data_IF_071350975817
#
_entry.id   IF_071350975817
#
_cell.length_a   1.000
_cell.length_b   1.000
_cell.length_c   1.000
_cell.angle_alpha   90.00
_cell.angle_beta   90.00
_cell.angle_gamma   90.00
#
_symmetry.space_group_name_H-M   'P 1'
#
loop_
_entity.id
_entity.type
_entity.pdbx_description
1 polymer ?
#
# COMPACT_ATOMS: atom_id res chain seq x y z
N UNK A 1 -29.02 -35.18 4.05
CA UNK A 1 -28.38 -34.37 5.42
C UNK A 1 -27.56 -35.04 6.36
N UNK A 2 -27.95 -36.23 6.70
CA UNK A 2 -26.61 -37.12 8.01
C UNK A 2 -25.37 -37.35 7.42
N UNK A 3 -25.43 -36.92 6.20
CA UNK A 3 -23.57 -37.62 5.79
C UNK A 3 -22.96 -36.46 5.57
N UNK A 4 -23.66 -34.95 5.69
CA UNK A 4 -22.63 -33.73 5.73
C UNK A 4 -22.46 -33.21 6.76
N UNK A 5 -23.06 -33.68 7.83
CA UNK A 5 -22.64 -33.33 9.55
C UNK A 5 -21.45 -33.90 10.21
N UNK A 6 -21.47 -35.65 9.45
CA UNK A 6 -20.63 -36.50 10.16
C UNK A 6 -19.40 -36.34 9.18
N UNK A 7 -18.92 -35.75 7.93
CA UNK A 7 -17.90 -34.94 7.29
C UNK A 7 -17.57 -33.60 7.69
N UNK A 8 -18.83 -32.73 8.19
CA UNK A 8 -17.71 -31.69 9.08
C UNK A 8 -17.32 -31.95 10.29
N UNK A 9 -17.70 -32.78 11.47
CA UNK A 9 -17.18 -33.22 12.36
C UNK A 9 -16.42 -34.28 12.31
N UNK A 10 -15.90 -34.81 11.42
CA UNK A 10 -14.37 -35.63 11.08
C UNK A 10 -13.63 -34.10 10.60
N UNK A 11 -13.00 -33.08 10.19
CA UNK A 11 -13.03 -32.19 9.64
C UNK A 11 -12.38 -31.38 10.87
N UNK A 12 -13.47 -31.29 11.88
CA UNK A 12 -13.22 -30.38 12.96
C UNK A 12 -12.50 -31.09 14.00
N UNK A 13 -12.43 -32.78 13.93
CA UNK A 13 -11.62 -33.29 14.99
C UNK A 13 -10.50 -33.52 14.58
N UNK A 14 -10.06 -33.43 13.21
CA UNK A 14 -8.92 -33.59 12.51
C UNK A 14 -8.25 -31.94 12.90
N UNK A 15 -8.86 -30.92 12.73
CA UNK A 15 -8.28 -29.48 13.16
C UNK A 15 -7.71 -29.64 14.16
N UNK A 16 -8.69 -30.11 15.22
CA UNK A 16 -8.07 -29.94 16.95
C UNK A 16 -6.67 -30.74 17.00
N UNK A 17 -7.13 -31.97 16.62
CA UNK A 17 -6.04 -32.82 16.91
C UNK A 17 -5.07 -32.68 16.07
N UNK A 18 -4.32 -31.36 15.07
CA UNK A 18 -3.32 -31.05 14.73
C UNK A 18 -2.71 -29.86 15.76
N UNK A 19 -3.84 -28.92 15.99
CA UNK A 19 -3.69 -28.12 16.91
C UNK A 19 -3.12 -28.50 18.43
N UNK A 20 -3.65 -29.36 18.85
CA UNK A 20 -2.97 -29.80 20.43
C UNK A 20 -1.57 -30.37 19.97
N UNK A 21 -1.17 -30.76 18.47
CA UNK A 21 -0.01 -31.64 18.35
C UNK A 21 0.89 -30.77 18.40
N UNK A 22 0.16 -29.22 17.45
CA UNK A 22 1.67 -28.15 17.34
C UNK A 22 1.93 -27.70 19.09
N UNK A 23 0.96 -27.93 19.99
CA UNK A 23 1.16 -27.40 21.44
C UNK A 23 1.66 -28.26 22.18
N UNK A 24 1.99 -29.61 21.67
CA UNK A 24 2.79 -30.54 22.56
C UNK A 24 4.19 -30.14 22.07
N UNK A 25 4.49 -30.38 20.50
CA UNK A 25 5.44 -29.49 20.13
C UNK A 25 6.79 -28.23 20.80
N UNK A 26 5.54 -27.53 20.54
CA UNK A 26 5.97 -26.16 21.51
C UNK A 26 6.08 -26.02 22.79
N UNK A 27 5.87 -27.37 23.69
CA UNK A 27 6.22 -27.29 25.04
C UNK A 27 7.49 -28.05 25.44
N UNK A 28 7.89 -28.94 24.67
CA UNK A 28 9.07 -29.98 24.41
C UNK A 28 10.31 -29.14 23.89
N UNK A 29 9.78 -27.64 23.67
CA UNK A 29 11.19 -27.02 23.05
C UNK A 29 11.44 -26.45 24.16
N UNK A 30 12.03 -26.01 24.96
CA UNK A 30 12.55 -25.50 26.30
C UNK A 30 13.57 -25.48 27.25
N UNK A 31 14.63 -25.43 27.14
CA UNK A 31 15.56 -24.71 28.25
C UNK A 31 16.78 -25.85 28.32
N UNK A 32 18.21 -25.19 27.81
CA UNK A 32 19.23 -25.23 28.53
C UNK A 32 19.57 -23.88 28.73
N UNK A 33 19.54 -23.21 29.83
CA UNK A 33 20.56 -21.66 30.13
C UNK A 33 21.22 -22.13 31.26
N UNK A 34 22.84 -22.42 30.75
CA UNK A 34 23.51 -22.66 32.34
C UNK A 34 24.45 -21.08 32.24
N UNK A 35 24.17 -20.94 33.72
CA UNK A 35 25.27 -20.03 34.33
C UNK A 35 25.64 -20.72 35.37
N UNK A 36 27.03 -20.79 35.89
CA UNK A 36 27.90 -20.81 37.39
C UNK A 36 28.83 -20.22 37.54
N UNK A 37 28.99 -19.69 38.43
CA UNK A 37 30.21 -18.81 38.63
C UNK A 37 31.06 -19.21 40.20
N UNK A 38 31.85 -19.73 40.62
CA UNK A 38 32.83 -20.06 41.58
C UNK A 38 32.60 -20.96 42.34
N UNK A 39 33.47 -21.92 42.87
CA UNK A 39 34.64 -21.97 43.40
C UNK A 39 35.04 -23.25 44.00
N UNK A 40 36.60 -24.09 44.08
CA UNK A 40 37.07 -24.70 44.74
C UNK A 40 38.69 -25.46 43.95
N UNK A 41 39.71 -24.62 45.16
CA UNK A 41 41.02 -25.43 44.64
C UNK A 41 41.28 -26.78 44.24
N UNK A 42 42.69 -26.56 43.92
CA UNK A 42 44.21 -26.86 43.83
C UNK A 42 44.97 -27.82 43.15
N UNK A 43 46.48 -27.27 43.25
CA UNK A 43 47.42 -27.96 43.11
C UNK A 43 48.37 -27.39 41.58
N UNK A 44 49.01 -26.79 41.07
CA UNK A 44 50.69 -27.32 40.92
C UNK A 44 51.11 -27.87 40.12
N UNK A 45 51.87 -27.19 38.82
CA UNK A 45 52.75 -27.81 37.77
C UNK A 45 53.26 -26.86 36.98
N UNK A 46 55.06 -26.67 37.11
CA UNK A 46 55.51 -26.19 36.66
C UNK A 46 55.87 -26.03 34.99
N UNK A 47 56.21 -24.38 35.17
CA UNK A 47 57.50 -24.52 33.71
C UNK A 47 56.94 -24.44 32.11
N UNK A 48 56.78 -23.07 31.78
CA UNK A 48 56.36 -22.98 29.91
C UNK A 48 56.51 -21.67 29.44
N UNK A 49 57.60 -21.22 28.87
CA UNK A 49 58.06 -20.03 28.23
C UNK A 49 56.75 -19.31 27.93
N UNK A 50 56.72 -17.89 27.84
CA UNK A 50 56.06 -16.77 27.42
C UNK A 50 55.91 -17.07 25.50
N UNK A 51 55.23 -17.17 24.94
CA UNK A 51 55.27 -17.18 23.44
C UNK A 51 54.59 -15.78 22.89
N UNK A 52 54.50 -14.72 22.59
CA UNK A 52 53.76 -13.54 22.35
C UNK A 52 53.30 -14.42 21.34
N UNK A 53 51.75 -14.22 21.51
CA UNK A 53 50.68 -14.29 19.68
C UNK A 53 50.93 -13.15 19.12
N UNK A 54 51.66 -13.92 18.04
CA UNK A 54 51.53 -12.63 16.72
C UNK A 54 49.94 -12.23 16.54
N UNK A 55 49.75 -10.95 16.29
CA UNK A 55 48.06 -10.28 15.91
C UNK A 55 47.83 -11.37 14.84
N UNK A 56 47.72 -12.20 14.32
CA UNK A 56 46.02 -12.51 12.98
C UNK A 56 45.18 -11.97 13.44
N UNK A 57 44.73 -10.50 13.11
CA UNK A 57 43.32 -9.87 12.81
C UNK A 57 42.64 -10.65 12.51
N UNK A 58 41.68 -11.27 13.11
CA UNK A 58 40.35 -12.21 12.51
C UNK A 58 39.88 -11.39 11.63
N UNK A 59 40.00 -12.14 10.22
CA UNK A 59 39.59 -11.49 8.97
C UNK A 59 38.04 -11.45 9.04
N UNK A 60 37.13 -10.02 8.81
CA UNK A 60 35.54 -10.47 9.08
C UNK A 60 34.86 -10.43 7.56
N UNK A 61 33.83 -11.46 7.99
CA UNK A 61 33.37 -11.73 6.62
C UNK A 61 32.34 -10.54 6.35
N UNK A 62 31.99 -9.63 5.29
CA UNK A 62 30.97 -9.06 5.31
C UNK A 62 30.21 -9.49 3.86
N UNK A 63 29.03 -8.68 3.56
CA UNK A 63 27.79 -8.85 2.65
C UNK A 63 28.59 -6.94 2.44
N UNK A 64 29.18 -6.90 0.99
CA UNK A 64 29.26 -5.61 0.24
C UNK A 64 28.34 -5.47 -1.00
N UNK A 65 27.89 -4.24 -1.03
CA UNK A 65 27.05 -3.67 -2.05
C UNK A 65 28.36 -2.71 -3.03
N UNK A 66 28.59 -2.38 -4.19
CA UNK A 66 28.94 -1.72 -5.30
C UNK A 66 28.33 -0.50 -5.16
N UNK A 67 28.81 0.15 -4.77
CA UNK A 67 27.51 1.97 -5.73
C UNK A 67 27.83 1.98 -6.81
N UNK A 68 26.72 1.96 -7.07
CA UNK A 68 26.52 2.00 -8.87
C UNK A 68 25.32 3.63 -9.05
N UNK A 69 25.51 3.86 -10.28
CA UNK A 69 23.69 4.63 -10.85
C UNK A 69 22.60 3.61 -10.25
N UNK A 70 21.76 3.80 -9.79
CA UNK A 70 20.31 3.21 -9.19
C UNK A 70 19.47 4.78 -9.14
N UNK A 71 18.13 4.10 -8.80
CA UNK A 71 17.44 4.80 -8.34
C UNK A 71 16.14 4.79 -7.29
N UNK A 72 15.74 5.21 -6.36
CA UNK A 72 15.29 5.36 -6.03
C UNK A 72 13.95 5.82 -5.56
N UNK A 73 12.54 5.22 -5.32
CA UNK A 73 11.09 5.43 -5.41
C UNK A 73 10.41 5.37 -3.78
N UNK A 74 10.18 6.31 -3.41
CA UNK A 74 9.62 6.90 -2.34
C UNK A 74 8.23 6.79 -2.34
N UNK A 75 7.48 5.56 -2.31
CA UNK A 75 5.89 5.28 -2.09
C UNK A 75 4.98 5.25 -0.77
N UNK A 76 3.59 5.85 -0.60
CA UNK A 76 3.39 5.34 -0.12
C UNK A 76 1.81 4.74 -0.11
N UNK A 77 1.18 3.89 0.73
CA UNK A 77 0.03 2.86 0.03
C UNK A 77 -1.44 3.26 1.16
N UNK A 78 -2.03 3.86 0.20
CA UNK A 78 -3.14 4.37 0.53
C UNK A 78 -4.20 3.73 0.01
N UNK A 79 -5.90 3.35 0.60
CA UNK A 79 -7.00 2.75 0.16
C UNK A 79 -7.97 3.94 -0.24
N UNK A 80 -8.78 3.44 -1.46
CA UNK A 80 -9.97 4.31 -1.71
C UNK A 80 -10.73 3.71 -2.61
N UNK A 81 -11.36 4.34 -3.32
CA UNK A 81 -13.15 3.96 -4.31
C UNK A 81 -12.76 4.15 -5.16
N UNK A 82 -13.55 3.78 -6.04
CA UNK A 82 -13.85 3.91 -7.46
C UNK A 82 -14.95 4.23 -7.35
N UNK A 83 -14.72 5.81 -8.01
CA UNK A 83 -16.08 6.34 -8.15
C UNK A 83 -16.32 7.26 -10.01
N UNK A 84 -17.22 7.72 -10.15
CA UNK A 84 -17.84 8.16 -11.20
C UNK A 84 -17.56 9.68 -11.35
N UNK A 85 -17.17 10.55 -12.07
CA UNK A 85 -16.97 12.06 -11.90
C UNK A 85 -17.93 12.39 -11.93
N UNK A 86 -19.27 12.03 -12.44
CA UNK A 86 -20.46 12.82 -13.49
C UNK A 86 -21.80 11.54 -12.68
N UNK A 87 -22.14 11.62 -11.48
CA UNK A 87 -23.62 11.56 -11.06
C UNK A 87 -24.53 11.82 -10.76
N UNK A 88 -25.88 11.80 -11.13
CA UNK A 88 -26.94 12.53 -10.90
C UNK A 88 -27.64 12.11 -10.95
N UNK A 89 -28.93 12.44 -9.22
CA UNK A 89 -29.53 12.13 -8.90
C UNK A 89 -30.90 12.40 -9.29
N UNK A 90 -31.73 12.03 -10.44
CA UNK A 90 -33.29 12.98 -11.05
C UNK A 90 -33.75 12.61 -10.12
N UNK A 91 -34.96 13.71 -9.92
CA UNK A 91 -36.05 13.91 -8.69
C UNK A 91 -37.28 13.85 -9.61
N UNK A 92 -38.31 13.70 -8.87
CA UNK A 92 -39.99 14.26 -9.52
C UNK A 92 -40.05 15.59 -9.48
N UNK A 93 -40.53 15.78 -10.39
CA UNK A 93 -41.22 17.49 -10.17
C UNK A 93 -42.44 17.43 -9.45
N UNK A 94 -42.76 16.20 -8.64
CA UNK A 94 -44.07 16.68 -8.11
C UNK A 94 -43.97 15.26 -7.30
N UNK A 95 -44.89 15.69 -5.95
CA UNK A 95 -45.07 14.10 -5.49
C UNK A 95 -46.35 13.51 -5.90
N UNK A 96 -46.85 12.32 -6.60
CA UNK A 96 -47.57 11.23 -6.74
C UNK A 96 -46.80 9.88 -6.73
N UNK A 97 -47.57 9.04 -7.33
CA UNK A 97 -47.56 7.50 -7.83
C UNK A 97 -46.38 7.01 -8.77
N UNK A 98 -46.00 6.24 -8.70
CA UNK A 98 -44.97 5.63 -9.87
C UNK A 98 -45.67 4.95 -11.00
N UNK A 99 -46.14 5.66 -11.94
CA UNK A 99 -47.15 4.77 -13.17
C UNK A 99 -46.16 4.29 -14.02
N UNK A 100 -44.69 4.35 -14.46
CA UNK A 100 -44.23 3.91 -15.11
C UNK A 100 -42.32 4.04 -14.87
N UNK A 101 -41.89 2.87 -15.20
CA UNK A 101 -40.47 3.30 -15.22
C UNK A 101 -39.91 2.83 -16.25
N UNK A 102 -39.45 3.06 -17.54
CA UNK A 102 -39.09 3.17 -18.65
C UNK A 102 -37.96 2.17 -18.59
N UNK A 103 -37.07 3.00 -17.76
CA UNK A 103 -35.84 2.18 -17.62
C UNK A 103 -35.54 0.98 -16.77
N UNK A 104 -34.02 0.62 -16.45
CA UNK A 104 -33.65 -0.64 -15.78
C UNK A 104 -32.40 -0.23 -15.45
N UNK A 105 -31.96 -0.27 -14.00
CA UNK A 105 -30.59 -0.73 -13.40
C UNK A 105 -29.39 -1.16 -14.22
N UNK A 106 -28.92 -0.10 -14.72
CA UNK A 106 -27.73 -0.62 -16.05
C UNK A 106 -27.89 -0.20 -17.57
N UNK A 107 -29.32 0.09 -17.83
CA UNK A 107 -29.73 0.66 -18.99
C UNK A 107 -28.85 2.19 -19.60
N UNK A 108 -28.91 2.13 -20.68
CA UNK A 108 -28.27 3.88 -20.69
C UNK A 108 -29.24 4.44 -21.26
N UNK A 109 -29.28 5.94 -20.89
CA UNK A 109 -30.35 6.72 -21.33
C UNK A 109 -29.83 7.80 -21.64
N UNK A 110 -30.25 9.02 -22.31
CA UNK A 110 -29.48 9.84 -22.97
C UNK A 110 -29.87 11.44 -22.25
N UNK A 111 -29.33 12.38 -22.61
CA UNK A 111 -29.97 13.85 -22.13
C UNK A 111 -31.18 14.00 -22.41
N UNK A 112 -32.28 14.33 -21.16
CA UNK A 112 -33.82 14.78 -22.10
C UNK A 112 -34.33 13.00 -22.03
N UNK A 113 -34.00 12.07 -22.88
CA UNK A 113 -35.11 11.09 -22.18
C UNK A 113 -35.50 10.71 -20.78
N UNK A 114 -36.80 10.47 -21.32
CA UNK A 114 -37.95 10.13 -20.16
C UNK A 114 -37.48 8.75 -19.11
N UNK A 115 -37.13 9.01 -17.88
CA UNK A 115 -36.69 7.59 -17.44
C UNK A 115 -37.93 6.77 -16.19
N UNK A 116 -38.81 7.59 -15.90
CA UNK A 116 -40.09 7.75 -14.98
C UNK A 116 -41.03 8.85 -15.18
N UNK A 117 -42.74 7.95 -14.98
CA UNK A 117 -43.79 8.99 -15.10
C UNK A 117 -44.26 8.68 -14.03
N UNK A 118 -44.84 9.84 -13.13
CA UNK A 118 -45.32 10.32 -11.70
C UNK A 118 -46.42 10.97 -11.81
N UNK A 119 -48.11 10.36 -11.42
CA UNK A 119 -49.19 10.59 -11.50
C UNK A 119 -49.74 11.50 -10.33
N UNK A 120 -49.38 12.91 -10.39
CA UNK A 120 -49.67 13.49 -8.91
C UNK A 120 -51.34 13.45 -8.66
N UNK A 121 -52.46 13.08 -9.62
CA UNK A 121 -53.61 12.97 -9.56
C UNK A 121 -53.51 12.68 -8.07
N UNK A 122 -54.94 13.24 -7.47
CA UNK A 122 -55.55 12.87 -6.17
C UNK A 122 -56.57 13.23 -6.94
N UNK A 123 -57.92 12.50 -6.43
CA UNK A 123 -59.76 12.58 -6.75
C UNK A 123 -59.94 13.87 -6.71
N UNK A 124 -60.23 14.38 -7.44
CA UNK A 124 -60.55 16.25 -8.81
C UNK A 124 -59.86 16.58 -9.08
N UNK A 125 -58.62 16.11 -9.28
CA UNK A 125 -57.49 16.99 -10.31
C UNK A 125 -57.40 16.77 -11.90
N UNK A 126 -57.09 17.07 -12.86
CA UNK A 126 -56.93 16.97 -14.06
C UNK A 126 -55.75 16.10 -14.07
N UNK A 127 -55.89 15.10 -15.47
CA UNK A 127 -54.71 14.01 -15.40
C UNK A 127 -53.91 14.30 -16.09
N UNK A 128 -52.74 15.09 -15.71
CA UNK A 128 -51.53 14.78 -16.48
C UNK A 128 -50.38 14.49 -15.31
N UNK A 129 -49.87 13.50 -16.60
CA UNK A 129 -48.53 12.13 -15.68
C UNK A 129 -47.30 13.16 -16.14
N UNK A 130 -46.18 13.58 -15.03
CA UNK A 130 -45.08 14.53 -14.66
C UNK A 130 -43.97 13.33 -15.35
N UNK A 131 -43.20 14.01 -16.21
CA UNK A 131 -42.28 12.78 -16.72
C UNK A 131 -40.79 13.40 -16.16
N UNK A 132 -40.07 12.37 -15.13
CA UNK A 132 -38.79 12.39 -15.41
C UNK A 132 -37.80 12.38 -15.84
N UNK A 133 -37.23 12.99 -16.40
CA UNK A 133 -35.91 13.45 -17.05
C UNK A 133 -34.66 12.97 -16.89
N UNK A 134 -33.85 12.36 -17.71
CA UNK A 134 -32.44 12.23 -17.45
C UNK A 134 -31.79 13.58 -18.03
N UNK A 135 -30.87 14.52 -16.97
CA UNK A 135 -29.98 15.37 -17.10
C UNK A 135 -29.04 15.40 -17.96
N UNK A 136 -28.70 14.24 -17.77
CA UNK A 136 -27.30 14.19 -18.61
C UNK A 136 -27.01 12.52 -19.13
N UNK A 137 -26.30 12.18 -20.23
CA UNK A 137 -26.22 10.72 -20.80
C UNK A 137 -25.24 10.23 -19.56
N UNK A 138 -25.88 8.89 -19.54
CA UNK A 138 -25.28 7.81 -18.18
C UNK A 138 -25.87 6.86 -18.57
N UNK A 139 -25.40 5.96 -17.48
CA UNK A 139 -25.78 4.73 -17.10
C UNK A 139 -26.72 4.91 -15.88
N UNK A 140 -27.83 4.12 -15.70
CA UNK A 140 -28.75 4.07 -14.63
C UNK A 140 -28.03 3.06 -13.32
N UNK A 141 -27.61 3.88 -12.51
CA UNK A 141 -27.03 2.84 -11.18
C UNK A 141 -27.88 2.26 -10.12
N UNK A 142 -29.08 3.45 -9.69
CA UNK A 142 -30.33 2.81 -8.85
C UNK A 142 -31.42 3.24 -9.24
N UNK A 143 -32.42 2.64 -8.92
CA UNK A 143 -33.84 2.82 -9.27
C UNK A 143 -34.43 2.50 -7.87
N UNK A 144 -34.37 3.29 -6.74
CA UNK A 144 -34.99 2.65 -5.11
C UNK A 144 -36.63 2.92 -5.26
N UNK A 145 -37.21 2.70 -5.99
CA UNK A 145 -38.94 3.30 -6.18
C UNK A 145 -39.36 1.84 -7.41
N UNK A 146 -40.23 1.26 -6.90
CA UNK A 146 -41.50 0.38 -8.01
C UNK A 146 -42.15 0.92 -8.23
N UNK A 147 -42.81 0.51 -9.28
CA UNK A 147 -44.01 1.30 -10.06
C UNK A 147 -45.03 0.85 -9.39
N UNK A 148 -45.76 2.32 -8.75
CA UNK A 148 -46.96 2.05 -8.02
C UNK A 148 -46.66 2.54 -6.81
N UNK A 149 -45.34 2.73 -6.36
CA UNK A 149 -45.24 3.23 -4.90
C UNK A 149 -44.80 5.14 -5.39
N UNK A 150 -45.31 5.12 -3.92
CA UNK A 150 -45.28 6.92 -4.31
C UNK A 150 -44.22 7.79 -3.80
N UNK A 151 -43.67 8.49 -4.82
CA UNK A 151 -42.45 9.03 -5.01
C UNK A 151 -42.71 10.46 -4.66
N UNK A 152 -41.85 11.46 -3.94
CA UNK A 152 -41.44 12.69 -3.71
C UNK A 152 -40.50 13.67 -4.35
N UNK A 153 -40.67 14.38 -4.35
CA UNK A 153 -39.77 15.72 -5.19
C UNK A 153 -38.56 15.71 -4.12
N UNK A 154 -38.56 15.21 -2.62
CA UNK A 154 -36.95 15.01 -2.22
C UNK A 154 -36.27 13.87 -2.31
N UNK A 155 -36.54 13.02 -2.66
CA UNK A 155 -36.14 11.68 -2.79
C UNK A 155 -35.92 11.37 -4.09
N UNK A 156 -34.42 10.99 -4.54
CA UNK A 156 -34.15 10.43 -6.12
C UNK A 156 -34.87 9.50 -6.64
N UNK A 157 -35.45 9.31 -7.85
CA UNK A 157 -36.55 8.59 -8.56
C UNK A 157 -35.38 7.60 -9.27
N UNK A 158 -34.17 7.92 -9.57
CA UNK A 158 -33.20 6.93 -10.49
C UNK A 158 -31.99 8.01 -10.22
N UNK A 159 -31.02 7.09 -10.63
CA UNK A 159 -29.57 7.89 -10.27
C UNK A 159 -28.95 7.71 -11.66
N UNK A 160 -28.28 8.43 -12.17
CA UNK A 160 -27.48 8.28 -13.80
C UNK A 160 -26.06 8.36 -13.47
N UNK A 161 -25.41 7.57 -13.91
CA UNK A 161 -23.71 8.27 -13.47
C UNK A 161 -23.19 7.68 -15.27
N UNK A 162 -21.89 8.60 -15.99
CA UNK A 162 -21.04 8.04 -16.70
C UNK A 162 -20.53 7.04 -16.11
N UNK A 163 -20.59 5.91 -16.50
CA UNK A 163 -19.63 4.70 -16.54
C UNK A 163 -18.07 4.82 -17.41
N UNK A 164 -18.36 5.37 -18.34
CA UNK A 164 -16.69 5.22 -19.36
C UNK A 164 -15.80 6.47 -18.47
N UNK A 165 -16.04 7.52 -17.77
CA UNK A 165 -14.86 8.38 -16.74
C UNK A 165 -15.39 7.92 -15.17
N UNK A 166 -14.62 6.68 -14.99
CA UNK A 166 -14.19 6.34 -13.88
C UNK A 166 -12.75 7.42 -13.14
N UNK A 167 -12.94 7.47 -11.76
CA UNK A 167 -12.02 8.10 -11.24
C UNK A 167 -11.65 7.55 -9.91
N UNK A 168 -10.45 7.58 -9.37
CA UNK A 168 -10.38 7.08 -8.06
C UNK A 168 -10.48 8.16 -7.08
N UNK A 169 -11.23 7.89 -5.39
CA UNK A 169 -10.94 8.89 -4.74
C UNK A 169 -10.41 8.51 -3.44
N UNK A 170 -8.76 8.68 -2.90
CA UNK A 170 -8.33 8.52 -1.73
C UNK A 170 -7.97 9.39 -0.93
N UNK A 171 -7.72 9.38 0.70
CA UNK A 171 -7.55 10.73 1.29
C UNK A 171 -5.90 10.54 1.64
N UNK A 172 -5.10 11.10 1.30
CA UNK A 172 -4.13 11.59 2.10
C UNK A 172 -3.71 12.17 3.35
N UNK A 173 -2.60 11.71 4.34
CA UNK A 173 -2.39 12.36 5.22
C UNK A 173 -1.56 13.96 5.18
N UNK A 174 -2.17 15.04 5.85
CA UNK A 174 -1.90 15.80 5.53
C UNK A 174 0.23 16.09 5.49
N UNK A 175 0.60 15.71 6.45
CA UNK A 175 1.79 15.17 6.53
C UNK A 175 2.67 15.74 5.17
N UNK A 176 1.51 14.96 4.04
CA UNK A 176 2.77 14.48 2.59
C UNK A 176 1.80 15.43 1.59
N UNK A 177 1.22 16.66 2.11
CA UNK A 177 0.80 17.68 1.55
C UNK A 177 1.85 18.53 0.66
N UNK A 178 2.77 18.37 0.98
CA UNK A 178 4.03 19.05 0.27
C UNK A 178 4.17 18.92 -0.84
N UNK A 179 4.79 17.61 -0.95
CA UNK A 179 4.71 16.70 -1.97
C UNK A 179 4.12 16.24 -3.12
N UNK A 180 2.30 16.52 -2.57
CA UNK A 180 1.48 15.95 -3.29
C UNK A 180 1.58 16.77 -4.77
N UNK A 181 1.48 16.77 -6.08
CA UNK A 181 0.89 17.76 -7.63
C UNK A 181 0.18 17.01 -8.47
N UNK A 182 -0.42 17.35 -8.87
CA UNK A 182 -1.23 16.58 -10.56
C UNK A 182 0.13 15.80 -11.13
N UNK A 183 -0.22 14.79 -11.90
CA UNK A 183 0.64 14.37 -12.88
C UNK A 183 1.34 13.10 -11.92
N UNK A 184 1.59 13.20 -10.35
CA UNK A 184 2.51 12.29 -10.17
C UNK A 184 2.09 10.64 -10.65
N UNK A 185 2.51 9.85 -10.78
CA UNK A 185 2.37 8.35 -10.86
C UNK A 185 1.76 7.52 -9.80
N UNK A 186 0.69 6.96 -10.01
CA UNK A 186 0.50 5.96 -9.03
C UNK A 186 0.20 4.41 -9.42
N UNK A 187 0.12 3.40 -8.71
CA UNK A 187 0.04 1.89 -9.44
C UNK A 187 -1.58 1.86 -8.48
N UNK A 188 -2.56 1.11 -9.24
CA UNK A 188 -3.49 0.89 -8.45
C UNK A 188 -3.68 -0.61 -8.60
N UNK A 189 -4.44 -1.45 -7.45
CA UNK A 189 -4.69 -2.89 -7.49
C UNK A 189 -6.21 -3.04 -7.02
N UNK A 190 -6.60 -3.50 -7.54
CA UNK A 190 -8.16 -3.77 -7.11
C UNK A 190 -8.30 -4.76 -6.47
N UNK A 191 -9.25 -4.77 -5.47
CA UNK A 191 -9.05 -6.20 -4.45
C UNK A 191 -10.13 -7.47 -5.80
N UNK A 192 -11.25 -6.75 -6.14
CA UNK A 192 -11.68 -7.60 -6.82
C UNK A 192 -10.78 -8.33 -8.66
N UNK A 193 -9.74 -7.81 -8.56
CA UNK A 193 -8.78 -8.31 -9.29
C UNK A 193 -7.69 -8.54 -9.15
N UNK A 194 -7.40 -9.57 -8.09
CA UNK A 194 -5.72 -9.62 -7.21
C UNK A 194 -5.14 -9.97 -8.53
N UNK A 195 -3.92 -9.47 -8.72
CA UNK A 195 -2.66 -9.38 -9.28
C UNK A 195 -2.78 -8.80 -9.96
N UNK A 196 -3.30 -7.97 -10.48
CA UNK A 196 -3.89 -6.98 -11.67
C UNK A 196 -3.04 -5.56 -11.19
N UNK A 197 -2.60 -4.97 -11.81
CA UNK A 197 -2.60 -3.21 -10.97
C UNK A 197 -2.19 -2.76 -12.75
N UNK A 198 -3.14 -1.51 -12.41
CA UNK A 198 -3.39 -0.13 -13.56
C UNK A 198 -2.41 0.74 -13.18
N UNK A 199 -1.99 1.72 -14.31
CA UNK A 199 -1.42 2.74 -14.13
C UNK A 199 -2.21 3.91 -13.86
N UNK A 200 -1.68 4.64 -12.83
CA UNK A 200 -2.85 5.90 -13.04
C UNK A 200 -1.74 7.26 -12.27
N UNK A 201 -2.56 8.36 -12.47
CA UNK A 201 -2.08 9.57 -12.27
C UNK A 201 -2.88 10.68 -11.38
N UNK A 202 -2.36 10.77 -10.70
CA UNK A 202 -2.98 12.15 -9.74
C UNK A 202 -3.98 13.11 -10.68
N UNK A 203 -5.03 13.55 -10.87
CA UNK A 203 -6.09 14.35 -11.77
C UNK A 203 -6.46 15.51 -11.33
N UNK A 204 -6.25 14.88 -9.60
CA UNK A 204 -6.87 16.51 -8.58
C UNK A 204 -6.38 16.38 -7.11
N UNK A 205 -5.91 17.36 -6.73
CA UNK A 205 -5.64 17.30 -5.46
C UNK A 205 -5.93 18.81 -4.70
N UNK A 206 -7.42 18.77 -3.89
CA UNK A 206 -7.99 18.97 -2.76
C UNK A 206 -7.27 19.94 -2.52
N UNK A 207 -7.74 21.58 -2.58
CA UNK A 207 -7.20 22.29 -2.19
C UNK A 207 -7.68 22.62 -0.43
N UNK A 208 -8.86 21.75 0.06
CA UNK A 208 -9.19 21.96 1.05
C UNK A 208 -8.51 20.82 1.87
N UNK A 209 -8.27 20.89 2.93
CA UNK A 209 -7.88 19.90 4.32
C UNK A 209 -8.96 19.65 5.36
N UNK A 210 -9.35 18.40 5.25
CA UNK A 210 -10.39 17.99 6.19
C UNK A 210 -9.76 17.80 7.87
N UNK A 211 -9.94 18.79 8.60
CA UNK A 211 -9.81 19.17 9.87
C UNK A 211 -9.62 17.84 10.89
N UNK A 212 -11.13 17.12 10.81
CA UNK A 212 -11.61 15.87 11.48
C UNK A 212 -10.21 14.55 10.89
N UNK A 213 -10.21 14.45 9.92
CA UNK A 213 -9.58 13.54 9.86
C UNK A 213 -8.02 13.79 9.07
N UNK A 214 -7.90 14.81 9.27
CA UNK A 214 -6.51 15.45 8.91
C UNK A 214 -5.73 14.46 7.48
N UNK A 215 -6.15 14.87 6.87
CA UNK A 215 -6.33 14.54 4.98
C UNK A 215 -6.84 15.10 4.32
N UNK A 216 -6.38 14.94 2.99
CA UNK A 216 -6.42 15.71 1.98
C UNK A 216 -7.12 14.23 0.94
N UNK A 217 -8.14 14.96 0.00
CA UNK A 217 -8.46 13.97 -0.90
C UNK A 217 -7.66 14.50 -2.30
N UNK A 218 -7.89 13.42 -2.95
CA UNK A 218 -6.84 13.18 -4.20
C UNK A 218 -7.83 12.46 -5.18
N UNK A 219 -7.54 12.98 -6.19
CA UNK A 219 -8.35 11.78 -7.21
C UNK A 219 -7.46 11.20 -8.30
N UNK A 220 -7.49 9.96 -8.83
CA UNK A 220 -6.60 9.46 -9.68
C UNK A 220 -7.52 9.02 -10.68
N UNK A 221 -6.62 9.22 -12.39
CA UNK A 221 -7.01 8.97 -13.07
C UNK A 221 -7.17 7.73 -13.48
N UNK A 222 -7.03 6.81 -14.50
CA UNK A 222 -6.67 5.57 -14.78
C UNK A 222 -6.30 5.51 -16.13
N UNK A 223 -4.92 5.03 -16.15
CA UNK A 223 -4.55 4.84 -17.69
C UNK A 223 -4.88 3.25 -17.88
N UNK A 224 -5.36 3.44 -19.25
CA UNK A 224 -6.29 2.80 -20.01
C UNK A 224 -7.63 1.77 -18.88
N UNK A 225 -8.56 2.00 -18.54
CA UNK A 225 -9.66 1.60 -17.64
C UNK A 225 -9.71 0.35 -19.07
N UNK A 226 -9.49 -1.12 -18.96
CA UNK A 226 -9.44 -1.69 -20.01
C UNK A 226 -11.48 -2.36 -19.69
N UNK A 227 -12.65 -1.52 -19.45
CA UNK A 227 -13.95 -1.69 -19.29
C UNK A 227 -14.46 -2.50 -17.62
N UNK A 228 -13.07 -3.01 -16.87
CA UNK A 228 -13.23 -3.73 -16.26
C UNK A 228 -13.21 -3.05 -14.72
N UNK A 229 -12.82 -1.93 -14.59
CA UNK A 229 -13.54 -0.97 -13.76
C UNK A 229 -15.26 -0.70 -13.55
N UNK A 230 -15.85 -1.38 -12.31
CA UNK A 230 -16.72 -0.71 -12.03
C UNK A 230 -17.21 0.13 -10.70
N UNK A 231 -18.13 1.31 -10.61
CA UNK A 231 -18.43 2.34 -9.78
C UNK A 231 -18.41 1.51 -8.62
N UNK A 232 -17.80 1.79 -7.25
CA UNK A 232 -17.97 1.06 -5.74
C UNK A 232 -16.77 -0.03 -5.73
N UNK A 233 -15.57 -0.04 -6.67
CA UNK A 233 -15.14 -1.30 -6.17
C UNK A 233 -13.92 -0.39 -5.36
N UNK A 234 -13.42 -0.61 -4.57
CA UNK A 234 -12.27 -0.85 -3.60
C UNK A 234 -10.99 -0.80 -4.45
N UNK A 235 -10.20 0.25 -3.83
CA UNK A 235 -9.05 0.00 -4.54
C UNK A 235 -7.62 0.12 -3.74
N UNK A 236 -6.15 -0.60 -3.89
CA UNK A 236 -5.43 -0.13 -3.33
C UNK A 236 -4.12 0.54 -3.91
N UNK A 237 -3.76 1.50 -3.82
CA UNK A 237 -2.71 2.61 -4.56
C UNK A 237 -1.83 2.89 -3.77
N UNK A 238 -0.65 2.54 -4.14
CA UNK A 238 0.99 2.83 -4.51
C UNK A 238 1.32 4.22 -4.77
N UNK A 239 1.26 5.37 -4.19
CA UNK A 239 0.95 6.67 -4.60
C UNK A 239 2.80 6.59 -4.95
N UNK A 240 3.65 7.24 -5.75
CA UNK A 240 4.89 7.35 -6.24
C UNK A 240 4.73 9.39 -5.30
N UNK A 241 5.81 9.31 -4.26
CA UNK A 241 5.76 11.08 -3.82
C UNK A 241 6.85 11.07 -3.84
N UNK A 242 7.95 10.72 -4.14
CA UNK A 242 9.50 11.09 -4.69
C UNK A 242 10.24 10.17 -5.27
N UNK A 243 11.06 10.56 -6.23
CA UNK A 243 11.87 9.73 -7.20
C UNK A 243 12.88 10.66 -7.07
N UNK A 244 14.44 9.60 -6.96
CA UNK A 244 15.45 10.22 -7.55
C UNK A 244 16.20 9.06 -8.70
N UNK A 245 16.84 9.66 -9.51
CA UNK A 245 17.60 8.75 -9.95
C UNK A 245 18.91 9.33 -10.31
N UNK A 246 19.97 8.24 -10.73
CA UNK A 246 21.37 8.12 -11.11
C UNK A 246 22.32 8.66 -9.50
N UNK A 247 21.40 7.74 -8.35
CA UNK A 247 22.28 8.40 -7.11
C UNK A 247 22.86 6.82 -6.51
N UNK A 248 23.89 6.74 -5.10
CA UNK A 248 23.75 5.46 -4.29
C UNK A 248 23.24 5.28 -3.97
N UNK A 249 22.72 4.36 -3.71
CA UNK A 249 21.25 3.31 -2.54
C UNK A 249 21.94 2.39 -2.08
N UNK A 250 21.83 2.25 -0.59
CA UNK A 250 22.23 1.23 -0.07
C UNK A 250 21.00 0.58 0.65
N UNK A 251 21.37 -0.72 1.37
CA UNK A 251 20.05 -1.12 2.46
C UNK A 251 20.49 -0.18 3.79
N UNK A 252 19.24 -0.16 4.06
CA UNK A 252 19.30 0.69 5.36
C UNK A 252 20.39 0.60 6.61
N UNK A 253 20.37 -1.26 6.75
CA UNK A 253 21.36 -1.87 7.61
C UNK A 253 22.84 -1.48 7.49
N UNK A 254 23.36 -1.10 6.35
CA UNK A 254 24.28 -0.50 6.05
C UNK A 254 25.05 1.07 6.58
N UNK A 255 24.12 2.16 6.85
CA UNK A 255 23.92 2.70 7.25
C UNK A 255 23.67 2.85 9.04
N UNK A 256 25.14 2.88 9.52
CA UNK A 256 25.45 3.48 11.15
C UNK A 256 25.10 4.65 12.08
N UNK A 257 24.37 5.28 12.90
CA UNK A 257 24.66 6.09 13.66
C UNK A 257 25.90 5.76 14.44
N UNK A 258 27.20 7.09 14.45
CA UNK A 258 28.17 7.10 15.26
C UNK A 258 28.63 8.39 15.45
N UNK A 259 28.84 9.04 17.03
CA UNK A 259 28.75 10.36 17.36
C UNK A 259 27.75 11.36 16.76
N UNK A 260 26.09 11.04 16.69
CA UNK A 260 25.53 11.81 15.79
C UNK A 260 25.70 12.09 14.65
N UNK A 261 26.39 11.47 13.88
CA UNK A 261 26.66 11.11 12.37
C UNK A 261 26.05 9.63 12.07
N UNK A 262 25.80 10.17 10.25
CA UNK A 262 25.80 8.78 10.06
C UNK A 262 26.78 8.00 8.63
N UNK A 263 27.44 7.16 9.40
CA UNK A 263 28.15 6.45 8.90
C UNK A 263 28.01 5.22 8.15
N UNK A 264 29.01 5.28 7.20
CA UNK A 264 29.30 3.43 6.39
C UNK A 264 30.66 3.30 6.37
N UNK A 265 30.83 1.97 6.15
CA UNK A 265 31.70 1.46 6.06
C UNK A 265 32.46 0.94 4.40
N UNK A 266 33.18 2.07 4.06
CA UNK A 266 33.95 1.60 2.49
C UNK A 266 35.09 0.74 2.56
N UNK A 267 35.13 -0.40 2.01
CA UNK A 267 36.34 -1.46 1.95
C UNK A 267 37.26 -0.38 0.86
N UNK A 268 38.53 -0.35 1.30
CA UNK A 268 39.85 -0.19 0.43
C UNK A 268 39.94 -1.38 -0.20
N UNK A 269 41.10 -1.14 -1.32
CA UNK A 269 41.60 -1.85 -1.87
C UNK A 269 42.86 -2.75 -1.55
N UNK A 270 43.24 -2.29 0.01
CA UNK A 270 43.50 -3.28 0.83
C UNK A 270 42.78 -3.82 1.34
N UNK A 271 41.64 -3.90 1.35
CA UNK A 271 40.46 -5.02 1.82
C UNK A 271 40.39 -4.48 3.31
N UNK A 272 40.61 -3.24 3.84
CA UNK A 272 39.99 -2.65 5.13
C UNK A 272 38.66 -1.99 5.09
N UNK A 273 38.18 -2.54 6.22
CA UNK A 273 36.93 -1.39 6.29
C UNK A 273 36.84 -0.09 6.68
N UNK A 274 36.99 1.13 6.34
CA UNK A 274 37.10 2.75 6.32
C UNK A 274 36.01 3.15 6.83
N UNK A 275 35.67 3.47 8.27
CA UNK A 275 34.61 4.24 8.17
C UNK A 275 34.34 5.88 7.66
N UNK A 276 33.19 6.13 6.77
CA UNK A 276 33.35 7.26 6.24
C UNK A 276 31.79 8.15 6.53
N UNK A 277 31.79 9.22 6.89
CA UNK A 277 30.81 10.06 7.15
C UNK A 277 30.21 10.48 5.89
N UNK A 278 28.46 10.42 6.04
CA UNK A 278 27.49 9.99 4.51
C UNK A 278 26.51 11.27 4.56
N UNK A 279 26.33 11.66 4.18
CA UNK A 279 24.65 12.60 4.55
C UNK A 279 23.89 11.43 3.78
N UNK A 280 22.89 11.37 4.02
CA UNK A 280 21.60 10.72 3.53
C UNK A 280 20.51 11.30 3.20
N UNK A 281 19.82 10.74 2.09
CA UNK A 281 18.43 11.43 1.53
C UNK A 281 17.32 10.91 2.03
N UNK A 282 16.80 10.61 0.45
CA UNK A 282 15.58 10.08 0.66
C UNK A 282 15.53 8.65 1.12
N UNK A 283 15.09 7.88 1.77
CA UNK A 283 14.40 6.57 1.91
C UNK A 283 13.15 5.92 1.53
N UNK A 284 13.04 4.25 1.45
CA UNK A 284 11.77 4.05 1.44
C UNK A 284 12.10 3.08 2.74
N UNK A 285 10.98 1.73 2.46
CA UNK A 285 11.10 0.42 3.83
C UNK A 285 12.29 -0.32 3.73
N UNK A 286 13.26 -0.38 2.72
CA UNK A 286 14.44 -1.29 2.90
C UNK A 286 15.30 -0.71 2.60
N UNK A 287 15.50 0.60 1.43
CA UNK A 287 16.82 1.07 1.10
C UNK A 287 17.07 2.94 1.54
N UNK A 288 18.01 3.10 1.70
CA UNK A 288 18.51 4.68 1.88
C UNK A 288 19.30 5.32 0.77
N UNK A 289 19.02 6.38 0.15
CA UNK A 289 20.38 7.08 -0.88
C UNK A 289 21.18 7.61 0.22
N UNK A 290 22.05 8.09 -0.61
CA UNK A 290 23.96 8.33 -0.38
C UNK A 290 23.77 9.68 -0.60
N UNK A 291 23.92 10.64 -0.52
CA UNK A 291 23.98 11.70 -1.22
C UNK A 291 25.10 12.44 -1.39
N UNK A 292 26.17 12.36 -0.29
CA UNK A 292 27.60 12.89 -0.34
C UNK A 292 28.36 11.94 1.05
N UNK A 293 29.65 11.57 0.21
CA UNK A 293 30.54 10.86 1.22
C UNK A 293 31.43 9.35 0.42
N UNK A 294 30.55 9.09 -0.57
CA UNK A 294 30.59 7.99 -1.25
C UNK A 294 30.85 8.19 -2.87
N UNK A 295 31.69 7.34 -3.50
CA UNK A 295 31.81 7.21 -4.76
C UNK A 295 31.26 6.17 -5.41
N UNK A 296 30.55 6.38 -6.98
CA UNK A 296 30.53 5.32 -7.76
C UNK A 296 32.01 4.44 -8.05
N UNK A 297 31.51 3.34 -8.23
CA UNK A 297 32.40 2.08 -7.72
C UNK A 297 33.06 1.57 -6.27
N UNK A 298 32.73 2.49 -5.19
CA UNK A 298 32.96 1.90 -3.81
C UNK A 298 32.32 0.97 -3.52
N UNK A 299 32.84 0.08 -2.80
CA UNK A 299 32.54 -1.38 -2.07
C UNK A 299 32.16 -0.92 -0.59
N UNK A 300 30.91 -1.11 -0.14
CA UNK A 300 30.45 -0.78 0.90
C UNK A 300 29.68 -1.91 2.07
N UNK A 301 30.21 -1.68 2.89
CA UNK A 301 29.50 -3.29 3.79
C UNK A 301 27.97 -2.72 3.82
N UNK A 302 26.97 -3.64 3.71
CA UNK A 302 25.58 -3.84 3.74
C UNK A 302 25.77 -4.84 4.95
N UNK A 303 26.21 -5.41 4.85
CA UNK A 303 25.94 -6.71 6.41
C UNK A 303 26.99 -7.17 7.20
N UNK A 304 27.11 -7.67 8.42
CA UNK A 304 28.28 -7.71 8.82
C UNK A 304 28.49 -6.85 10.26
N UNK A 305 29.31 -6.99 11.40
CA UNK A 305 29.92 -6.35 12.57
C UNK A 305 31.57 -5.71 12.09
N UNK A 306 31.66 -4.61 11.65
CA UNK A 306 32.71 -4.17 11.18
C UNK A 306 32.82 -3.13 12.33
N UNK A 307 34.42 -2.46 12.10
CA UNK A 307 35.03 -1.32 13.03
C UNK A 307 35.65 -0.78 12.08
N UNK A 308 36.19 0.26 12.37
CA UNK A 308 37.10 1.12 11.50
C UNK A 308 38.31 0.30 11.53
N UNK A 309 38.70 0.15 10.33
CA UNK A 309 40.02 -0.19 10.29
C UNK A 309 40.61 -2.00 10.29
N UNK A 310 39.03 -2.39 10.19
CA UNK A 310 39.13 -3.82 10.57
C UNK A 310 39.26 -4.31 9.24
N UNK A 311 39.73 -5.80 8.86
CA UNK A 311 40.35 -6.45 7.75
C UNK A 311 39.10 -7.17 7.34
N UNK A 312 38.56 -7.39 6.43
CA UNK A 312 37.61 -7.51 5.71
C UNK A 312 37.81 -8.45 4.56
N UNK A 313 36.69 -9.31 4.44
CA UNK A 313 36.50 -10.46 3.33
C UNK A 313 35.26 -10.62 3.28
N UNK A 314 34.92 -9.90 1.24
CA UNK A 314 33.64 -10.37 1.24
C UNK A 314 33.02 -11.38 0.54
N UNK A 315 31.99 -11.66 1.21
CA UNK A 315 31.35 -12.86 0.97
C UNK A 315 30.34 -13.69 -0.04
N UNK A 316 29.79 -12.06 -0.05
CA UNK A 316 28.73 -11.74 -1.28
C UNK A 316 28.41 -10.46 -1.81
N UNK A 317 28.82 -9.72 -3.03
CA UNK A 317 28.68 -8.98 -3.54
C UNK A 317 27.59 -8.70 -4.24
N UNK A 318 26.58 -7.72 -3.90
CA UNK A 318 24.85 -7.65 -3.96
C UNK A 318 25.04 -6.33 -4.80
N UNK A 319 24.38 -5.94 -6.16
CA UNK A 319 23.82 -4.66 -6.36
C UNK A 319 22.42 -4.88 -7.02
N UNK A 320 22.09 -3.40 -6.62
CA UNK A 320 20.73 -3.00 -5.83
C UNK A 320 20.54 -2.14 -6.77
#
# INVERSE_FOLDING_TARGET
MKNIEKTIQLVLLSLIAIAVLALVISLFSGKKTSSSAGVSSSVSGAGGKSTKPAGNGAVLTVGAVQAEPSSLIQTIRLNGDVSSRSNISLYADTVGKLVSCEAVVGSFVRRGSIVARVDPSRPGAPYAVSPVRSTIDGTITDLPYTVGETVSTSSPVAVVSTLDDLQIITHVPEKYIAVLKTGLSAEVSLVSYPGETFPARISMVSPVVDSNSRTVEIRLDIDDPNQRLRHGMFAVIILVIRQVQDTIVVPKTAVRTYNQENIVYVIDEEGFARRTVVQTGLANDTYIQLVTGVSFGDSIVASGAVSDGSPVRIAERNTY
#
